data_IF_513817780111
#
_entry.id   IF_513817780111
#
_cell.length_a   1.000
_cell.length_b   1.000
_cell.length_c   1.000
_cell.angle_alpha   90.00
_cell.angle_beta   90.00
_cell.angle_gamma   90.00
#
_symmetry.space_group_name_H-M   'P 1'
#
loop_
_entity.id
_entity.type
_entity.pdbx_description
1 polymer ?
#
# COMPACT_ATOMS: atom_id res chain seq x y z
N UNK A 1 -24.85 -63.80 41.36
CA UNK A 1 -25.36 -62.85 40.47
C UNK A 1 -23.98 -61.98 40.38
N UNK A 2 -23.34 -62.24 38.81
CA UNK A 2 -22.22 -61.29 39.12
C UNK A 2 -21.05 -60.64 39.97
N UNK A 3 -20.19 -61.49 40.33
CA UNK A 3 -18.65 -61.53 39.83
C UNK A 3 -18.13 -60.05 38.97
N UNK A 4 -16.70 -60.11 39.75
CA UNK A 4 -15.35 -59.64 39.34
C UNK A 4 -15.25 -58.43 39.95
N UNK A 5 -13.75 -58.11 41.07
CA UNK A 5 -12.46 -58.26 40.67
C UNK A 5 -11.65 -57.24 40.33
N UNK A 6 -10.92 -56.44 41.19
CA UNK A 6 -9.76 -55.78 41.50
C UNK A 6 -9.12 -55.03 40.57
N UNK A 7 -7.87 -54.54 40.77
CA UNK A 7 -7.28 -53.60 40.78
C UNK A 7 -6.78 -52.21 40.47
N UNK A 8 -5.89 -52.06 41.34
CA UNK A 8 -4.97 -50.63 41.17
C UNK A 8 -4.38 -50.58 39.40
N UNK A 9 -4.51 -49.51 38.76
CA UNK A 9 -3.16 -48.59 38.03
C UNK A 9 -3.63 -47.24 38.50
N UNK A 10 -2.27 -46.62 38.27
CA UNK A 10 -1.90 -45.06 37.84
C UNK A 10 -1.69 -44.83 36.19
N UNK A 11 -2.18 -44.42 35.84
CA UNK A 11 -2.40 -43.32 34.75
C UNK A 11 -1.65 -42.05 34.35
N UNK A 12 -0.41 -41.54 34.42
CA UNK A 12 -0.05 -40.10 33.73
C UNK A 12 -0.84 -40.16 32.68
N UNK A 13 -1.77 -38.92 32.12
CA UNK A 13 -1.64 -38.53 30.99
C UNK A 13 -1.62 -36.90 30.56
N UNK A 14 -0.56 -36.46 30.23
CA UNK A 14 0.06 -35.81 29.84
C UNK A 14 -1.40 -35.24 28.65
N UNK A 15 -2.14 -34.30 28.55
CA UNK A 15 -2.82 -33.62 27.45
C UNK A 15 -2.83 -32.01 27.62
N UNK A 16 -1.73 -31.79 27.20
CA UNK A 16 -1.15 -31.56 25.54
C UNK A 16 -2.33 -30.77 25.42
N UNK A 17 -2.34 -29.14 25.12
CA UNK A 17 -2.35 -28.46 24.05
C UNK A 17 -2.34 -28.68 23.06
N UNK A 18 -2.98 -29.42 22.48
CA UNK A 18 -3.45 -29.56 21.07
C UNK A 18 -3.05 -28.28 20.43
N UNK A 19 -2.54 -27.49 20.05
CA UNK A 19 -2.52 -26.27 18.92
C UNK A 19 -3.59 -27.01 17.85
N UNK A 20 -4.85 -26.75 17.69
CA UNK A 20 -5.64 -26.63 16.64
C UNK A 20 -4.53 -25.57 15.74
N UNK A 21 -3.58 -25.71 15.44
CA UNK A 21 -3.00 -25.09 13.78
C UNK A 21 -3.60 -25.92 12.65
N UNK A 22 -4.99 -25.06 12.63
CA UNK A 22 -5.48 -25.51 11.07
C UNK A 22 -4.70 -24.52 10.37
N UNK A 23 -3.62 -24.77 9.38
CA UNK A 23 -3.02 -23.95 8.47
C UNK A 23 -4.41 -23.79 7.32
N UNK A 24 -5.17 -22.69 7.82
CA UNK A 24 -5.15 -21.30 7.03
C UNK A 24 -4.00 -21.40 6.13
N UNK A 25 -4.04 -21.96 4.53
CA UNK A 25 -2.94 -22.11 3.78
C UNK A 25 -2.66 -20.28 3.78
N UNK A 26 -2.15 -19.61 4.45
CA UNK A 26 -1.43 -18.39 4.04
C UNK A 26 -0.43 -18.71 2.37
N UNK A 27 -1.00 -18.82 1.66
CA UNK A 27 -0.32 -19.09 0.26
C UNK A 27 0.99 -17.78 0.15
N UNK A 28 2.02 -18.74 0.65
CA UNK A 28 2.87 -18.54 0.64
C UNK A 28 3.49 -17.31 -0.55
N UNK A 29 4.53 -16.07 -0.46
CA UNK A 29 4.82 -15.39 -1.45
C UNK A 29 5.54 -16.06 -2.54
N UNK A 30 6.42 -16.77 -2.50
CA UNK A 30 7.43 -17.94 -3.58
C UNK A 30 5.87 -18.58 -4.26
N UNK A 31 5.06 -19.30 -3.45
CA UNK A 31 3.55 -19.81 -4.54
C UNK A 31 2.81 -18.61 -5.48
N UNK A 32 2.74 -17.00 -4.77
CA UNK A 32 2.19 -16.15 -5.52
C UNK A 32 3.33 -15.89 -6.75
N UNK A 33 4.47 -15.37 -6.11
CA UNK A 33 5.82 -15.60 -7.81
C UNK A 33 5.98 -16.50 -8.59
N UNK A 34 5.24 -17.81 -8.34
CA UNK A 34 5.29 -18.58 -9.72
C UNK A 34 4.20 -18.48 -10.76
N UNK A 35 2.89 -17.77 -10.10
CA UNK A 35 2.13 -17.16 -10.74
C UNK A 35 1.91 -16.32 -11.57
N UNK A 36 2.95 -15.55 -11.30
CA UNK A 36 3.47 -14.45 -12.11
C UNK A 36 3.23 -14.88 -13.62
N UNK A 37 2.65 -13.83 -14.73
CA UNK A 37 3.21 -14.05 -15.99
C UNK A 37 2.99 -13.26 -16.72
N UNK A 38 3.82 -13.41 -18.24
CA UNK A 38 4.20 -12.02 -19.21
C UNK A 38 3.56 -12.14 -20.24
N UNK A 39 3.71 -11.15 -20.97
CA UNK A 39 2.94 -10.54 -21.79
C UNK A 39 3.59 -10.18 -23.37
N UNK A 40 2.65 -10.30 -24.42
CA UNK A 40 3.32 -9.61 -25.35
C UNK A 40 4.21 -8.18 -25.59
N UNK A 41 2.58 -7.68 -24.67
CA UNK A 41 2.39 -6.23 -24.99
C UNK A 41 2.25 -5.76 -23.32
N UNK A 42 3.74 -5.03 -22.43
CA UNK A 42 3.27 -4.63 -21.25
C UNK A 42 3.94 -3.13 -21.14
N UNK A 43 2.22 -2.31 -21.26
CA UNK A 43 2.36 -1.52 -21.39
C UNK A 43 2.46 -1.04 -19.57
N UNK A 44 3.14 0.41 -19.68
CA UNK A 44 2.90 0.85 -18.24
C UNK A 44 2.28 2.64 -18.19
N UNK A 45 1.42 2.68 -17.34
CA UNK A 45 0.83 4.02 -17.00
C UNK A 45 1.26 4.54 -15.94
N UNK A 46 1.57 6.06 -16.33
CA UNK A 46 2.36 6.62 -15.66
C UNK A 46 1.51 8.11 -15.23
N UNK A 47 1.59 8.40 -13.93
CA UNK A 47 0.96 9.74 -13.58
C UNK A 47 1.83 10.80 -13.30
N UNK A 48 2.01 11.93 -14.74
CA UNK A 48 2.74 13.21 -14.12
C UNK A 48 1.92 14.29 -13.48
N UNK A 49 2.95 15.34 -12.50
CA UNK A 49 2.12 15.98 -11.80
C UNK A 49 2.64 17.29 -11.95
N UNK A 50 2.32 18.53 -12.36
CA UNK A 50 3.09 19.87 -12.18
C UNK A 50 2.39 20.79 -11.74
N UNK A 51 2.77 20.87 -10.20
CA UNK A 51 1.76 22.28 -9.26
C UNK A 51 2.51 22.74 -8.52
N UNK A 52 2.69 24.04 -7.79
CA UNK A 52 3.39 23.89 -6.36
C UNK A 52 2.20 23.95 -5.06
N UNK A 53 1.09 23.51 -5.48
CA UNK A 53 -0.08 23.08 -4.36
C UNK A 53 0.78 21.86 -3.89
N UNK A 54 -0.23 21.55 -2.62
CA UNK A 54 -0.16 20.23 -2.36
C UNK A 54 -1.40 19.19 -2.69
N UNK A 55 -1.71 18.27 -3.04
CA UNK A 55 -2.34 16.91 -3.61
C UNK A 55 -2.47 15.47 -2.62
N UNK A 56 -3.44 14.71 -3.12
CA UNK A 56 -3.44 13.54 -3.20
C UNK A 56 -3.84 13.05 -4.13
N UNK A 57 -3.25 11.96 -5.12
CA UNK A 57 -4.64 11.46 -6.25
C UNK A 57 -4.66 9.92 -5.97
N UNK A 58 -5.57 9.67 -6.43
CA UNK A 58 -6.50 8.64 -5.72
C UNK A 58 -6.67 7.71 -7.37
N UNK A 59 -6.01 6.35 -7.75
CA UNK A 59 -6.61 6.09 -8.99
C UNK A 59 -7.09 4.72 -8.22
N UNK A 60 -8.34 4.04 -8.51
CA UNK A 60 -9.42 3.31 -8.25
C UNK A 60 -9.44 3.24 -6.31
N UNK A 61 -9.57 4.72 -6.01
CA UNK A 61 -9.59 4.88 -4.73
C UNK A 61 -8.42 4.52 -3.70
N UNK A 62 -7.00 3.94 -4.44
CA UNK A 62 -6.00 3.65 -4.01
C UNK A 62 -5.03 5.55 -4.07
N UNK A 63 -4.31 5.73 -2.73
CA UNK A 63 -3.75 7.15 -2.55
C UNK A 63 -2.23 7.01 -3.33
N UNK A 64 -2.52 7.28 -4.94
CA UNK A 64 -0.91 6.46 -5.04
C UNK A 64 0.16 7.82 -5.07
N UNK A 65 -0.36 8.96 -5.26
CA UNK A 65 0.39 10.25 -5.12
C UNK A 65 0.36 11.42 -4.13
N UNK A 66 0.86 11.84 -3.16
CA UNK A 66 0.67 12.46 -2.11
C UNK A 66 1.63 13.49 -1.93
N UNK A 67 1.58 14.74 -1.91
CA UNK A 67 2.64 15.91 -1.66
C UNK A 67 2.08 16.74 -0.70
N UNK A 68 2.67 16.75 0.39
CA UNK A 68 2.18 17.72 1.10
C UNK A 68 3.39 18.98 2.15
N UNK A 69 4.22 19.05 0.94
CA UNK A 69 5.70 19.97 0.89
C UNK A 69 5.37 21.24 0.00
N UNK A 70 6.46 21.89 0.40
CA UNK A 70 6.56 23.30 0.00
C UNK A 70 7.85 22.78 -1.33
N UNK A 71 8.62 22.22 -1.69
CA UNK A 71 9.16 21.60 -2.53
C UNK A 71 8.75 20.34 -3.45
N UNK A 72 9.47 20.62 -5.11
CA UNK A 72 9.12 19.53 -5.72
C UNK A 72 7.71 20.03 -6.27
N UNK A 73 7.84 20.76 -7.83
CA UNK A 73 6.30 21.00 -8.71
C UNK A 73 6.32 20.04 -9.87
N UNK A 74 7.26 19.35 -9.95
CA UNK A 74 6.86 17.55 -10.69
C UNK A 74 6.96 16.75 -9.91
N UNK A 75 5.78 15.68 -10.44
CA UNK A 75 6.00 14.19 -9.31
C UNK A 75 5.58 13.21 -10.88
N UNK A 76 6.23 12.22 -10.76
CA UNK A 76 6.02 10.89 -11.61
C UNK A 76 5.96 9.92 -10.74
N UNK A 77 4.81 9.05 -11.34
CA UNK A 77 4.91 7.66 -10.96
C UNK A 77 4.14 6.72 -11.30
N UNK A 78 4.81 5.74 -11.24
CA UNK A 78 3.87 4.60 -11.62
C UNK A 78 2.53 4.13 -11.30
N UNK A 79 1.76 3.83 -11.74
CA UNK A 79 -0.18 3.53 -11.07
C UNK A 79 -0.63 2.12 -11.53
N UNK A 80 -0.20 1.19 -12.12
CA UNK A 80 -0.07 0.34 -13.05
C UNK A 80 -1.00 -0.93 -11.90
N UNK A 81 -0.13 -0.66 -10.69
CA UNK A 81 -0.51 -1.55 -9.31
C UNK A 81 -2.01 -1.15 -8.72
N UNK A 82 -2.48 0.02 -9.10
CA UNK A 82 -3.79 0.48 -8.86
C UNK A 82 -5.08 0.02 -10.32
N UNK A 83 -4.54 -0.68 -11.52
CA UNK A 83 -5.54 -0.80 -12.43
C UNK A 83 -5.56 -2.06 -12.60
N UNK A 84 -6.39 -2.76 -11.35
CA UNK A 84 -6.80 -4.16 -11.70
C UNK A 84 -6.60 -5.34 -13.04
N UNK A 85 -7.18 -4.11 -13.55
CA UNK A 85 -7.51 -5.00 -15.04
C UNK A 85 -8.09 -4.00 -16.31
N UNK A 86 -8.32 -4.56 -17.41
CA UNK A 86 -8.57 -3.90 -18.73
C UNK A 86 -9.39 -3.43 -18.62
N UNK A 87 -10.34 -2.12 -19.00
CA UNK A 87 -11.53 -1.22 -18.71
C UNK A 87 -11.55 0.01 -17.94
N UNK A 88 -12.49 0.36 -17.51
CA UNK A 88 -12.64 1.76 -16.97
C UNK A 88 -11.90 1.68 -15.58
N UNK A 89 -11.51 2.72 -15.18
CA UNK A 89 -10.98 2.77 -14.06
C UNK A 89 -11.36 4.52 -13.62
N UNK A 90 -11.21 4.83 -12.48
CA UNK A 90 -11.85 6.15 -11.36
C UNK A 90 -9.89 7.09 -11.10
N UNK A 91 -10.30 8.38 -11.25
CA UNK A 91 -9.02 8.83 -11.04
C UNK A 91 -10.34 9.79 -9.87
N UNK A 92 -9.40 10.24 -8.70
CA UNK A 92 -9.87 11.42 -8.09
C UNK A 92 -8.78 11.96 -7.46
N UNK A 93 -8.79 13.76 -7.72
CA UNK A 93 -7.42 14.64 -7.07
C UNK A 93 -8.37 15.47 -6.08
N UNK A 94 -7.39 15.43 -5.20
CA UNK A 94 -7.75 16.42 -4.15
C UNK A 94 -6.75 17.33 -4.39
N UNK A 95 -6.94 18.87 -4.07
CA UNK A 95 -5.99 19.84 -4.57
C UNK A 95 -5.96 20.66 -3.52
N UNK A 96 -5.17 20.68 -2.86
CA UNK A 96 -4.61 21.26 -0.94
C UNK A 96 -3.63 22.42 -1.13
N UNK A 97 -3.91 23.62 -0.20
CA UNK A 97 -3.19 24.70 -0.55
C UNK A 97 -1.51 24.54 0.19
N UNK A 98 -1.14 25.19 -0.69
CA UNK A 98 0.28 24.92 -0.81
C UNK A 98 0.97 25.43 0.47
N UNK A 99 2.16 24.82 1.11
CA UNK A 99 2.86 24.59 1.87
C UNK A 99 4.00 25.96 1.99
N UNK A 100 3.97 27.14 2.57
CA UNK A 100 4.90 28.28 2.75
C UNK A 100 6.15 27.61 2.99
N UNK A 101 6.06 27.31 3.51
CA UNK A 101 7.21 25.98 4.06
C UNK A 101 7.35 24.95 4.99
N UNK A 102 8.66 24.41 5.41
CA UNK A 102 8.07 22.79 5.94
C UNK A 102 7.73 22.67 6.97
N UNK A 103 7.07 23.64 7.85
CA UNK A 103 5.88 23.70 8.79
C UNK A 103 4.61 24.54 9.09
N UNK A 104 4.48 25.36 8.02
CA UNK A 104 3.24 26.12 7.52
C UNK A 104 2.65 25.83 6.58
N UNK A 105 1.41 25.58 6.22
CA UNK A 105 0.85 25.98 5.16
C UNK A 105 -0.58 27.05 5.16
N UNK A 106 -0.82 27.28 3.54
CA UNK A 106 -1.54 28.08 3.53
C UNK A 106 -3.03 27.40 4.05
N UNK A 107 -3.98 28.56 4.77
CA UNK A 107 -5.31 27.81 5.08
C UNK A 107 -6.45 27.65 3.96
N UNK A 108 -6.34 28.84 3.13
CA UNK A 108 -6.89 28.09 1.33
C UNK A 108 -6.17 28.31 0.79
N UNK A 109 -7.07 27.43 -0.33
CA UNK A 109 -6.54 27.47 -1.98
C UNK A 109 -6.08 29.21 -1.98
N UNK A 110 -5.66 29.00 -3.35
CA UNK A 110 -5.16 30.52 -4.14
C UNK A 110 -6.07 30.73 -5.11
N UNK A 111 -5.87 31.81 -5.72
CA UNK A 111 -6.67 32.23 -7.39
C UNK A 111 -5.38 31.37 -8.13
N UNK A 112 -6.18 31.32 -9.28
CA UNK A 112 -5.29 31.07 -10.30
C UNK A 112 -4.06 29.67 -10.23
N UNK A 113 -4.01 28.57 -9.47
CA UNK A 113 -3.70 27.40 -9.05
C UNK A 113 -2.85 26.80 -10.66
N UNK A 114 -1.95 26.87 -10.84
CA UNK A 114 -1.48 25.98 -11.80
C UNK A 114 -1.33 24.64 -11.30
N UNK A 115 -1.73 23.69 -11.72
CA UNK A 115 -2.43 22.10 -11.30
C UNK A 115 -2.50 21.65 -12.75
N UNK A 116 -1.42 20.90 -13.21
CA UNK A 116 -1.41 19.91 -14.81
C UNK A 116 -1.11 18.28 -14.44
N UNK A 117 -2.05 17.91 -14.52
CA UNK A 117 -2.10 16.19 -14.31
C UNK A 117 -2.24 15.51 -15.95
N UNK A 118 -1.28 14.47 -16.14
CA UNK A 118 -1.85 13.91 -17.03
C UNK A 118 -1.27 12.63 -16.35
N UNK A 119 -2.45 11.23 -17.21
CA UNK A 119 -1.85 10.05 -17.17
C UNK A 119 -1.27 9.63 -18.59
N UNK A 120 -0.03 8.91 -18.64
CA UNK A 120 0.45 8.51 -20.01
C UNK A 120 0.60 7.02 -19.71
N UNK A 121 0.25 6.25 -21.20
CA UNK A 121 0.63 4.70 -21.19
C UNK A 121 1.57 5.03 -22.41
N UNK A 122 2.91 4.02 -22.03
CA UNK A 122 3.92 4.20 -22.73
C UNK A 122 4.34 2.40 -22.38
N UNK A 123 5.94 1.69 -23.19
CA UNK A 123 6.10 0.70 -22.62
C UNK A 123 7.31 0.62 -22.66
N UNK A 124 8.12 -0.35 -22.36
CA UNK A 124 9.64 -0.80 -22.73
C UNK A 124 9.80 -1.69 -23.67
N UNK A 125 10.82 -0.82 -24.90
CA UNK A 125 10.82 -1.42 -26.13
C UNK A 125 12.88 -0.92 -26.42
N UNK A 126 13.31 -2.64 -26.96
CA UNK A 126 14.95 -1.93 -26.99
C UNK A 126 15.27 -1.18 -25.46
N UNK A 127 15.03 -1.42 -24.69
CA UNK A 127 15.91 -0.81 -23.30
C UNK A 127 15.11 0.40 -23.38
N UNK A 128 14.57 1.10 -24.10
CA UNK A 128 14.06 2.76 -23.81
C UNK A 128 12.09 2.23 -24.06
N UNK A 129 12.08 3.40 -23.50
CA UNK A 129 10.58 3.76 -23.10
C UNK A 129 10.00 4.32 -24.28
N UNK A 130 8.97 3.65 -25.06
CA UNK A 130 8.23 4.22 -26.10
C UNK A 130 7.88 5.93 -25.63
N UNK A 131 7.96 6.54 -26.66
CA UNK A 131 7.03 7.84 -26.68
C UNK A 131 5.67 7.58 -26.21
N UNK A 132 5.41 8.58 -24.88
CA UNK A 132 4.42 7.93 -24.21
C UNK A 132 3.28 9.03 -24.65
N UNK A 133 2.21 7.95 -24.78
CA UNK A 133 0.24 8.50 -24.91
C UNK A 133 -0.20 8.59 -24.04
N UNK A 134 -0.63 10.40 -24.11
CA UNK A 134 -2.08 10.86 -23.32
C UNK A 134 -2.67 9.71 -23.30
N UNK A 135 -3.57 9.28 -21.89
CA UNK A 135 -4.50 8.70 -22.00
C UNK A 135 -5.89 9.39 -21.30
N UNK A 136 -5.29 10.42 -20.27
CA UNK A 136 -6.16 11.21 -19.58
C UNK A 136 -5.26 12.42 -19.47
N UNK A 137 -6.13 13.35 -19.07
CA UNK A 137 -5.08 15.01 -18.88
C UNK A 137 -6.33 15.91 -18.44
N UNK A 138 -6.11 16.36 -16.80
CA UNK A 138 -6.59 17.43 -16.34
C UNK A 138 -5.86 18.71 -15.83
N UNK A 139 -6.26 19.71 -16.54
CA UNK A 139 -5.77 21.18 -16.19
C UNK A 139 -6.67 21.49 -15.12
N UNK A 140 -6.54 22.69 -13.95
CA UNK A 140 -7.37 23.16 -13.21
C UNK A 140 -7.78 24.33 -13.94
N UNK A 141 -9.09 24.90 -13.88
CA UNK A 141 -9.58 25.93 -14.93
C UNK A 141 -9.29 27.25 -13.88
N UNK A 142 -8.38 28.32 -14.70
CA UNK A 142 -8.35 29.45 -13.67
C UNK A 142 -9.85 29.76 -13.41
N UNK A 143 -9.89 30.43 -12.21
CA UNK A 143 -11.30 30.86 -11.13
C UNK A 143 -10.48 31.06 -9.72
N UNK A 144 -11.61 31.74 -8.59
CA UNK A 144 -11.35 31.91 -7.31
C UNK A 144 -12.03 30.66 -6.63
N UNK A 145 -10.52 30.47 -5.98
CA UNK A 145 -10.39 29.17 -5.46
C UNK A 145 -10.66 29.47 -3.39
N UNK A 146 -10.35 31.05 -3.15
CA UNK A 146 -9.73 31.17 -2.44
C UNK A 146 -10.66 31.29 -1.12
N UNK A 147 -11.94 30.70 -0.95
CA UNK A 147 -12.83 30.49 0.12
C UNK A 147 -12.82 28.67 0.24
N UNK A 148 -12.11 28.50 -0.48
CA UNK A 148 -11.98 26.55 -0.17
C UNK A 148 -10.67 26.14 -0.11
N UNK A 149 -10.71 24.77 1.29
CA UNK A 149 -9.75 24.30 2.08
C UNK A 149 -9.22 22.83 1.10
N UNK A 150 -10.48 22.85 -0.11
CA UNK A 150 -9.78 21.54 -1.20
C UNK A 150 -10.72 21.06 -1.59
N UNK A 151 -9.92 21.96 -3.05
CA UNK A 151 -10.85 21.23 -4.75
C UNK A 151 -10.99 19.66 -4.83
N UNK A 152 -11.58 19.13 -5.50
CA UNK A 152 -12.18 17.54 -5.76
C UNK A 152 -12.69 17.73 -7.19
N UNK A 153 -11.77 16.80 -7.95
CA UNK A 153 -12.41 16.54 -9.05
C UNK A 153 -12.35 15.10 -9.04
N UNK A 154 -13.30 14.59 -9.54
CA UNK A 154 -13.43 13.01 -9.98
C UNK A 154 -13.88 13.01 -11.29
N UNK A 155 -13.10 11.90 -12.01
CA UNK A 155 -13.35 11.32 -13.50
C UNK A 155 -13.37 10.12 -13.62
N UNK A 156 -13.39 9.39 -14.86
CA UNK A 156 -12.65 8.01 -15.50
C UNK A 156 -11.63 8.23 -16.83
N UNK A 157 -11.03 7.14 -16.81
CA UNK A 157 -10.40 6.74 -17.52
C UNK A 157 -10.40 5.12 -18.48
N UNK A 158 -9.47 5.22 -19.60
CA UNK A 158 -10.04 3.38 -20.13
C UNK A 158 -8.17 3.44 -19.68
N UNK A 159 -7.91 1.90 -19.63
CA UNK A 159 -6.87 1.14 -19.51
C UNK A 159 -6.97 -0.10 -20.01
N UNK A 160 -5.65 -0.66 -20.36
CA UNK A 160 -5.83 -1.92 -21.14
C UNK A 160 -4.50 -2.62 -20.80
N UNK A 161 -4.85 -2.48 -19.39
CA UNK A 161 -3.27 -3.62 -18.98
C UNK A 161 -3.46 -5.15 -19.33
N UNK A 162 -2.62 -5.95 -19.94
CA UNK A 162 -2.81 -7.42 -20.11
C UNK A 162 -3.41 -8.38 -19.01
N UNK A 163 -2.52 -8.00 -17.72
CA UNK A 163 -3.03 -8.75 -16.77
C UNK A 163 -3.96 -8.46 -15.97
N UNK A 164 -4.41 -9.92 -14.85
CA UNK A 164 -5.19 -9.53 -14.33
C UNK A 164 -5.07 -9.95 -12.76
N UNK A 165 -5.23 -8.56 -11.80
CA UNK A 165 -4.79 -8.57 -10.51
C UNK A 165 -5.91 -8.82 -9.49
N UNK A 166 -5.04 -9.29 -8.00
CA UNK A 166 -6.10 -9.55 -7.21
C UNK A 166 -6.88 -7.91 -6.95
N UNK A 167 -8.19 -7.83 -6.81
CA UNK A 167 -9.13 -6.95 -7.34
C UNK A 167 -9.85 -6.40 -5.69
N UNK A 168 -9.47 -5.59 -5.14
CA UNK A 168 -10.67 -5.23 -4.02
C UNK A 168 -11.87 -4.80 -3.89
N UNK A 169 -11.55 -4.36 -5.55
CA UNK A 169 -12.97 -3.97 -5.59
C UNK A 169 -14.50 -4.67 -5.37
N UNK A 170 -14.05 -6.23 -5.15
CA UNK A 170 -14.97 -7.38 -5.33
C UNK A 170 -15.14 -7.87 -3.64
N UNK A 171 -13.93 -7.29 -2.79
CA UNK A 171 -13.96 -7.29 -1.39
C UNK A 171 -15.28 -6.80 -0.45
N UNK A 172 -14.67 -7.15 0.74
CA UNK A 172 -15.79 -6.87 1.39
C UNK A 172 -15.92 -5.14 2.56
N UNK A 173 -17.36 -4.39 2.09
CA UNK A 173 -16.97 -3.12 2.52
C UNK A 173 -16.63 -3.34 4.39
N UNK A 174 -16.00 -2.15 4.53
CA UNK A 174 -15.33 -1.95 5.87
C UNK A 174 -17.24 -0.83 6.48
N UNK A 175 -17.47 -1.37 7.48
CA UNK A 175 -18.81 -0.77 8.31
C UNK A 175 -18.22 0.17 9.29
N UNK A 176 -18.04 1.96 9.06
CA UNK A 176 -17.42 2.90 9.68
C UNK A 176 -18.37 3.02 11.14
N UNK A 177 -19.42 2.15 11.50
CA UNK A 177 -19.86 2.17 13.02
C UNK A 177 -18.90 1.33 13.48
N UNK A 178 -18.27 0.16 13.13
CA UNK A 178 -17.36 -0.53 13.59
C UNK A 178 -15.47 0.00 13.51
N UNK A 179 -15.86 1.23 13.66
CA UNK A 179 -14.09 2.25 13.49
C UNK A 179 -13.23 1.76 14.27
N UNK A 180 -13.82 1.35 15.70
CA UNK A 180 -12.88 1.88 16.79
C UNK A 180 -12.03 -0.08 16.88
N UNK A 181 -13.03 -0.88 16.45
CA UNK A 181 -12.71 -1.97 16.39
C UNK A 181 -11.67 -2.54 15.00
N UNK A 182 -12.27 -2.10 14.51
CA UNK A 182 -11.70 -1.91 12.87
C UNK A 182 -10.08 -1.54 12.84
N UNK A 183 -9.61 0.30 13.77
CA UNK A 183 -8.46 0.54 13.92
C UNK A 183 -7.93 -0.65 14.78
N UNK A 184 -8.21 -1.22 15.93
CA UNK A 184 -7.51 -2.14 16.60
C UNK A 184 -7.28 -3.11 15.97
N UNK A 185 -8.04 -3.48 14.88
CA UNK A 185 -7.46 -4.77 14.29
C UNK A 185 -6.33 -4.85 12.86
N UNK A 186 -6.24 -3.49 12.57
CA UNK A 186 -5.55 -3.02 11.76
C UNK A 186 -4.15 -2.57 12.75
N UNK A 187 -4.23 -1.77 13.75
CA UNK A 187 -2.72 -1.82 14.72
C UNK A 187 -2.63 -2.77 15.02
N UNK A 188 -3.29 -4.17 15.49
CA UNK A 188 -2.52 -5.41 15.85
C UNK A 188 -1.88 -5.77 14.13
N UNK A 189 -2.96 -6.02 12.71
CA UNK A 189 -1.91 -6.42 12.00
C UNK A 189 -0.27 -5.54 11.30
N UNK A 190 -0.45 -4.15 11.65
CA UNK A 190 1.02 -3.60 11.88
C UNK A 190 1.85 -3.86 12.83
N UNK A 191 1.36 -4.24 14.10
CA UNK A 191 1.78 -4.88 14.94
C UNK A 191 3.01 -6.59 14.61
N UNK A 192 1.93 -7.18 13.94
CA UNK A 192 2.22 -8.44 13.58
C UNK A 192 3.68 -8.13 12.36
N UNK A 193 3.44 -7.24 11.20
CA UNK A 193 4.57 -6.88 10.96
C UNK A 193 5.75 -6.25 11.17
N UNK A 194 5.40 -5.50 12.09
CA UNK A 194 6.39 -5.10 13.13
C UNK A 194 7.22 -5.95 13.62
N UNK A 195 6.68 -7.22 14.41
CA UNK A 195 7.17 -8.23 15.33
C UNK A 195 8.22 -9.16 14.33
N UNK A 196 7.90 -9.44 12.91
CA UNK A 196 8.18 -10.52 12.22
C UNK A 196 9.73 -9.51 11.41
N UNK A 197 9.35 -8.27 11.50
CA UNK A 197 10.51 -7.54 11.03
C UNK A 197 11.75 -7.51 12.19
N UNK A 198 11.12 -6.71 13.42
CA UNK A 198 11.83 -6.82 14.27
C UNK A 198 12.90 -8.11 15.12
N UNK A 199 12.11 -8.61 14.83
CA UNK A 199 12.48 -10.76 15.50
C UNK A 199 13.14 -11.25 14.01
N UNK A 200 13.66 -10.60 13.06
CA UNK A 200 14.45 -11.53 11.92
C UNK A 200 13.27 -12.76 11.24
N UNK A 201 12.28 -12.33 11.58
CA UNK A 201 11.05 -13.60 10.61
C UNK A 201 11.23 -12.73 9.16
N UNK A 202 11.87 -12.68 8.12
CA UNK A 202 11.68 -11.97 6.62
C UNK A 202 10.71 -12.69 6.04
N UNK A 203 10.55 -14.05 6.12
CA UNK A 203 9.54 -15.21 5.49
C UNK A 203 8.39 -14.39 5.83
N UNK A 204 8.15 -14.83 7.18
CA UNK A 204 6.60 -14.51 7.23
C UNK A 204 6.29 -12.65 7.25
N UNK A 205 7.46 -12.10 7.37
CA UNK A 205 7.18 -10.75 7.29
C UNK A 205 6.70 -10.27 5.16
N UNK A 206 7.44 -10.88 4.60
CA UNK A 206 7.17 -11.04 3.19
C UNK A 206 5.83 -11.56 2.97
N UNK A 207 5.50 -13.07 3.32
CA UNK A 207 4.08 -13.73 3.17
C UNK A 207 2.70 -12.58 3.63
N UNK A 208 3.34 -11.99 4.69
CA UNK A 208 2.02 -10.92 4.82
C UNK A 208 1.83 -9.71 3.89
N UNK A 209 2.77 -9.65 3.37
CA UNK A 209 2.62 -8.34 2.16
C UNK A 209 2.14 -9.44 0.74
N UNK A 210 2.01 -10.24 0.77
CA UNK A 210 2.60 -11.06 -0.33
C UNK A 210 1.13 -10.66 -1.51
N UNK A 211 -0.36 -10.52 -1.44
CA UNK A 211 -1.18 -9.98 -1.90
C UNK A 211 -0.26 -8.89 -3.38
N UNK A 212 -0.37 -7.74 -2.17
CA UNK A 212 0.22 -6.45 -2.68
C UNK A 212 1.11 -6.73 -3.15
N UNK A 213 2.14 -7.47 -2.90
CA UNK A 213 3.70 -7.67 -3.69
C UNK A 213 3.63 -8.47 -4.79
N UNK A 214 2.60 -9.06 -4.74
CA UNK A 214 1.75 -9.98 -5.90
C UNK A 214 1.78 -8.95 -7.34
N UNK A 215 0.78 -8.03 -6.44
CA UNK A 215 -0.05 -6.77 -7.91
C UNK A 215 1.16 -6.12 -7.86
N UNK A 216 1.76 -5.51 -7.16
CA UNK A 216 2.87 -4.55 -7.76
C UNK A 216 4.13 -5.68 -8.87
N UNK A 217 4.14 -6.44 -8.26
CA UNK A 217 5.22 -7.43 -9.16
C UNK A 217 4.57 -7.48 -10.75
N UNK A 218 3.24 -8.49 -10.74
CA UNK A 218 2.74 -8.88 -12.02
C UNK A 218 2.73 -7.25 -12.74
N UNK A 219 2.12 -5.99 -11.96
CA UNK A 219 1.48 -4.94 -12.94
C UNK A 219 3.04 -4.04 -13.28
N UNK A 220 3.86 -4.19 -12.71
CA UNK A 220 5.69 -4.10 -12.89
C UNK A 220 6.22 -4.85 -14.38
N UNK A 221 5.53 -5.94 -14.42
CA UNK A 221 5.98 -6.69 -15.55
C UNK A 221 7.53 -7.53 -14.99
N UNK A 222 7.90 -7.53 -14.22
CA UNK A 222 9.18 -7.86 -13.78
C UNK A 222 9.52 -9.55 -13.91
N UNK A 223 10.53 -9.91 -14.36
CA UNK A 223 10.46 -11.29 -14.44
C UNK A 223 10.37 -12.32 -13.25
N UNK A 224 10.52 -12.95 -13.15
CA UNK A 224 9.97 -14.62 -12.08
C UNK A 224 11.55 -14.61 -11.47
N UNK A 225 12.69 -14.44 -11.87
CA UNK A 225 13.75 -14.27 -11.58
C UNK A 225 14.13 -13.21 -10.81
N UNK A 226 14.12 -11.96 -11.01
CA UNK A 226 14.08 -10.66 -10.96
C UNK A 226 13.41 -10.64 -9.52
N UNK A 227 12.00 -10.94 -9.75
CA UNK A 227 10.87 -11.07 -8.23
C UNK A 227 11.86 -11.96 -7.02
N UNK A 228 12.12 -13.06 -7.95
CA UNK A 228 12.85 -13.80 -6.63
C UNK A 228 13.99 -13.51 -5.71
N UNK A 229 14.74 -12.46 -6.77
CA UNK A 229 15.92 -12.04 -6.28
C UNK A 229 15.56 -10.78 -5.29
N UNK A 230 14.98 -9.89 -5.80
CA UNK A 230 14.19 -8.66 -4.74
C UNK A 230 13.42 -9.58 -3.51
N UNK A 231 12.66 -10.52 -3.47
CA UNK A 231 12.41 -10.86 -2.08
C UNK A 231 13.59 -11.78 -1.36
N UNK A 232 14.43 -12.58 -2.22
CA UNK A 232 15.48 -13.23 -0.75
C UNK A 232 16.34 -12.31 -0.38
N UNK A 233 16.51 -10.84 -1.50
CA UNK A 233 17.43 -9.90 -0.96
C UNK A 233 16.45 -9.05 0.33
N UNK A 234 15.42 -8.85 0.25
CA UNK A 234 14.15 -8.36 1.56
C UNK A 234 14.56 -9.40 2.53
N UNK A 235 14.42 -10.64 2.38
CA UNK A 235 14.45 -11.60 3.40
C UNK A 235 15.53 -12.04 4.54
N UNK A 236 16.56 -11.62 3.39
CA UNK A 236 18.25 -11.83 3.69
C UNK A 236 18.45 -10.17 4.31
N UNK A 237 17.86 -8.99 4.25
CA UNK A 237 18.10 -8.06 4.60
C UNK A 237 17.60 -8.19 5.97
N UNK A 238 16.31 -8.46 6.02
CA UNK A 238 15.42 -8.64 7.27
C UNK A 238 15.87 -9.80 8.21
N UNK A 239 16.83 -10.88 8.12
CA UNK A 239 16.92 -11.98 9.00
C UNK A 239 18.68 -11.73 8.82
N UNK A 240 19.14 -10.71 8.57
CA UNK A 240 20.88 -10.68 8.77
C UNK A 240 21.03 -10.01 10.01
N UNK A 241 20.35 -9.56 10.70
CA UNK A 241 20.98 -8.46 12.00
C UNK A 241 19.16 -8.07 12.57
N UNK A 242 18.83 -8.15 13.43
CA UNK A 242 17.78 -7.31 13.99
C UNK A 242 18.17 -6.05 14.40
N UNK A 243 16.67 -5.30 14.21
CA UNK A 243 16.42 -3.92 13.26
C UNK A 243 15.50 -3.39 14.13
N UNK A 244 15.57 -2.39 14.99
CA UNK A 244 14.71 -1.56 15.22
C UNK A 244 13.89 -0.60 14.61
N UNK A 245 12.05 -1.18 14.34
CA UNK A 245 11.67 -0.08 13.41
C UNK A 245 10.73 1.45 14.47
N UNK A 246 10.60 2.00 14.22
CA UNK A 246 10.02 3.42 14.80
C UNK A 246 8.66 2.40 15.44
N UNK A 247 8.13 2.92 16.68
CA UNK A 247 6.50 3.26 16.65
C UNK A 247 5.93 3.68 16.27
N UNK A 248 4.82 2.98 16.19
CA UNK A 248 3.21 2.96 15.58
C UNK A 248 2.51 4.44 16.32
N UNK A 249 3.09 5.59 15.90
CA UNK A 249 2.19 6.14 16.42
C UNK A 249 1.56 7.40 15.36
N UNK A 250 1.19 8.85 16.16
CA UNK A 250 1.14 9.53 15.34
C UNK A 250 -0.19 9.22 14.23
N UNK A 251 -1.02 8.73 14.21
CA UNK A 251 -1.89 7.93 13.10
C UNK A 251 -3.12 8.15 13.54
N UNK A 252 -3.80 8.03 12.58
CA UNK A 252 -5.34 8.10 11.89
C UNK A 252 -5.94 6.65 11.04
N UNK A 253 -6.86 6.13 11.56
CA UNK A 253 -7.52 5.54 10.46
C UNK A 253 -8.43 6.14 9.24
N UNK A 254 -7.58 5.46 8.20
CA UNK A 254 -8.18 5.97 6.92
C UNK A 254 -8.72 4.86 6.27
N UNK A 255 -10.11 4.92 5.17
CA UNK A 255 -10.94 4.44 5.07
C UNK A 255 -11.20 4.85 3.71
N UNK A 256 -11.35 4.05 2.51
CA UNK A 256 -11.30 4.62 0.88
C UNK A 256 -11.81 3.42 0.01
N UNK A 257 -11.94 3.96 -0.95
CA UNK A 257 -12.27 2.60 -2.12
C UNK A 257 -13.40 2.48 -1.70
N UNK A 258 -14.27 3.17 -1.49
CA UNK A 258 -16.04 2.76 -1.09
C UNK A 258 -15.79 2.18 -0.03
N UNK A 259 -15.14 2.33 1.08
CA UNK A 259 -14.98 1.69 2.19
C UNK A 259 -14.74 0.43 1.92
N UNK A 260 -14.06 -0.31 1.16
CA UNK A 260 -13.70 -1.92 0.72
C UNK A 260 -12.18 -1.34 1.28
N UNK A 261 -11.29 -0.78 1.76
CA UNK A 261 -9.84 0.01 1.36
C UNK A 261 -9.69 0.44 2.84
N UNK A 262 -8.63 -0.05 3.88
CA UNK A 262 -8.21 0.69 5.26
C UNK A 262 -6.67 0.78 5.45
N UNK A 263 -6.67 1.88 5.85
CA UNK A 263 -5.00 1.76 6.64
C UNK A 263 -4.94 2.87 7.67
N UNK A 264 -3.68 2.56 8.16
CA UNK A 264 -3.31 3.16 9.34
C UNK A 264 -2.35 4.29 8.66
N UNK A 265 -2.42 5.76 8.75
CA UNK A 265 -1.57 6.53 7.75
C UNK A 265 -1.44 7.63 9.12
N UNK A 266 -0.01 8.30 8.59
CA UNK A 266 0.98 9.42 9.72
C UNK A 266 -0.41 10.66 9.94
N UNK A 267 -0.01 11.26 10.60
CA UNK A 267 -1.21 12.52 10.68
C UNK A 267 -0.24 13.83 11.04
N UNK A 268 1.45 13.37 11.18
CA UNK A 268 1.88 14.43 11.79
C UNK A 268 3.37 15.39 10.41
N UNK A 269 3.41 16.48 10.93
CA UNK A 269 4.01 17.27 10.10
C UNK A 269 4.75 16.66 8.91
N UNK A 270 5.82 16.78 8.65
CA UNK A 270 6.82 15.67 7.14
C UNK A 270 6.23 14.89 7.07
N UNK A 271 5.35 14.07 7.75
CA UNK A 271 5.26 12.56 7.71
C UNK A 271 3.80 12.55 7.15
N UNK A 272 2.87 13.45 7.28
CA UNK A 272 1.84 13.82 7.08
C UNK A 272 1.10 12.94 5.83
N UNK A 273 -0.21 11.95 5.62
CA UNK A 273 -0.55 10.92 4.57
C UNK A 273 0.95 9.48 3.93
N UNK A 274 1.60 9.37 5.00
CA UNK A 274 2.54 8.25 4.94
C UNK A 274 2.42 7.50 5.60
N UNK A 275 3.03 5.97 5.58
CA UNK A 275 2.51 5.10 6.31
C UNK A 275 3.14 4.84 7.27
N UNK A 276 2.98 3.70 8.45
CA UNK A 276 3.07 3.79 9.76
C UNK A 276 4.75 2.78 10.14
N UNK A 277 4.39 2.13 8.99
CA UNK A 277 5.92 1.23 9.04
C UNK A 277 7.21 2.01 8.56
N UNK A 278 8.27 2.38 9.48
CA UNK A 278 9.46 3.20 9.36
C UNK A 278 10.54 2.57 9.57
N UNK A 279 11.85 3.12 9.28
CA UNK A 279 12.92 2.69 9.39
C UNK A 279 13.82 3.80 9.25
N UNK A 280 14.71 4.48 10.36
CA UNK A 280 15.16 5.41 10.13
C UNK A 280 16.63 4.45 9.89
N UNK A 281 17.76 5.30 9.01
CA UNK A 281 18.83 5.20 8.75
C UNK A 281 19.80 5.81 8.71
N UNK A 282 21.31 6.39 8.61
CA UNK A 282 22.00 7.22 7.81
C UNK A 282 23.14 6.86 6.93
N UNK A 283 22.84 7.39 5.59
CA UNK A 283 23.39 7.33 4.21
C UNK A 283 24.22 8.14 4.19
N UNK A 284 25.41 8.11 4.79
CA UNK A 284 26.32 9.02 4.93
C UNK A 284 26.21 10.41 6.09
N UNK A 285 26.12 11.47 5.76
CA UNK A 285 25.46 12.25 6.68
C UNK A 285 24.25 12.73 6.63
N UNK A 286 23.26 12.10 5.62
CA UNK A 286 22.08 12.42 5.27
C UNK A 286 21.11 11.58 6.50
N UNK A 287 20.18 11.89 7.45
CA UNK A 287 19.42 10.84 7.78
C UNK A 287 18.38 10.35 7.16
N UNK A 288 18.20 9.03 6.65
CA UNK A 288 17.02 8.59 5.79
C UNK A 288 16.11 7.72 6.45
N UNK A 289 14.76 8.36 5.83
CA UNK A 289 13.76 7.00 5.77
C UNK A 289 13.48 6.15 4.87
N UNK A 290 13.16 5.10 5.51
CA UNK A 290 12.49 3.95 4.76
C UNK A 290 11.35 3.74 5.19
N UNK A 291 9.72 4.01 4.06
CA UNK A 291 8.65 3.68 4.79
C UNK A 291 8.17 2.59 4.00
N UNK A 292 7.04 1.92 4.57
CA UNK A 292 6.09 0.73 4.12
C UNK A 292 4.58 1.69 3.75
N UNK A 293 4.63 1.86 2.55
CA UNK A 293 2.72 2.40 2.83
C UNK A 293 1.95 0.75 2.31
N UNK A 294 0.97 0.73 2.93
CA UNK A 294 0.05 -0.49 3.19
C UNK A 294 -1.17 0.14 3.41
N UNK A 295 -1.90 -0.68 2.48
CA UNK A 295 -3.55 -0.65 2.58
C UNK A 295 -3.79 -1.92 2.65
N UNK A 296 -5.03 -2.48 3.24
CA UNK A 296 -5.52 -3.83 3.44
C UNK A 296 -6.70 -3.77 2.96
N UNK A 297 -7.63 -4.66 2.78
CA UNK A 297 -8.97 -5.13 2.17
C UNK A 297 -9.05 -6.50 2.98
N UNK A 298 -10.86 -6.76 2.90
CA UNK A 298 -11.23 -8.21 3.30
C UNK A 298 -11.27 -8.83 2.23
N UNK A 299 -11.11 -9.66 1.74
CA UNK A 299 -11.88 -10.31 0.63
C UNK A 299 -13.06 -10.99 0.89
N UNK A 300 -13.95 -11.07 -0.77
CA UNK A 300 -15.10 -11.55 -0.99
C UNK A 300 -15.76 -12.66 0.11
N UNK A 301 -14.59 -14.01 -0.25
CA UNK A 301 -15.00 -14.64 0.16
C UNK A 301 -14.20 -15.49 1.94
N UNK A 302 -13.67 -14.23 2.61
CA UNK A 302 -13.53 -14.65 3.92
C UNK A 302 -14.48 -14.81 4.89
N UNK A 303 -14.21 -15.47 5.24
CA UNK A 303 -15.10 -15.96 6.93
C UNK A 303 -14.97 -15.77 7.86
N UNK A 304 -14.26 -14.70 7.99
CA UNK A 304 -13.74 -14.07 9.26
C UNK A 304 -13.60 -12.89 8.96
N UNK A 305 -14.41 -12.01 9.90
CA UNK A 305 -14.87 -10.25 9.98
C UNK A 305 -13.67 -9.34 9.99
N UNK A 306 -12.18 -10.10 10.23
CA UNK A 306 -11.32 -9.62 10.58
C UNK A 306 -10.05 -9.94 9.68
N UNK A 307 -9.81 -11.00 8.39
CA UNK A 307 -9.00 -11.33 7.65
C UNK A 307 -8.82 -9.54 6.81
N UNK A 308 -8.02 -9.12 7.63
CA UNK A 308 -7.02 -8.09 6.78
C UNK A 308 -6.08 -8.75 5.77
N UNK A 309 -5.93 -8.37 4.86
CA UNK A 309 -4.99 -8.75 3.76
C UNK A 309 -4.54 -7.48 2.68
N UNK A 310 -2.79 -7.75 2.63
CA UNK A 310 -2.42 -6.23 2.08
C UNK A 310 -2.71 -6.11 0.71
N UNK A 311 -3.53 -5.34 -0.09
CA UNK A 311 -3.35 -5.36 -1.00
C UNK A 311 -2.66 -4.41 -2.44
N UNK A 312 -2.39 -3.43 -1.20
CA UNK A 312 -1.48 -2.64 -2.09
C UNK A 312 -0.12 -2.40 -0.94
N UNK A 313 1.12 -2.51 -1.39
CA UNK A 313 2.27 -2.12 -0.77
C UNK A 313 2.87 -1.02 -1.41
N UNK A 314 3.75 0.32 -0.97
CA UNK A 314 4.58 0.74 -1.96
C UNK A 314 5.67 1.13 -0.38
N UNK A 315 6.92 1.30 -1.17
CA UNK A 315 8.04 1.63 -0.33
C UNK A 315 8.81 2.84 -0.98
N UNK A 316 8.56 3.92 0.26
CA UNK A 316 9.23 5.05 -0.07
C UNK A 316 10.99 5.19 0.72
N UNK A 317 11.27 5.74 0.15
CA UNK A 317 12.68 6.57 0.57
C UNK A 317 13.09 7.66 0.64
N UNK A 318 13.21 8.38 1.76
CA UNK A 318 13.38 9.78 1.59
C UNK A 318 14.31 10.56 2.69
N UNK A 319 14.55 11.88 2.88
CA UNK A 319 15.29 12.47 4.01
C UNK A 319 14.65 12.28 5.03
N UNK A 320 14.89 12.36 5.99
CA UNK A 320 14.02 12.03 7.31
C UNK A 320 13.73 13.34 7.86
N UNK A 321 13.82 14.43 7.09
CA UNK A 321 13.90 15.67 7.99
C UNK A 321 13.63 16.14 6.70
N UNK A 322 12.52 17.33 7.04
CA UNK A 322 12.18 18.43 5.27
C UNK A 322 13.38 18.91 4.79
#
# INVERSE_FOLDING_TARGET
MKNIICCFALIMSTLGCSQNNKNEKMNSIKEKVNKLEKYNNEPVYQLRINTPNSFTVFINGIPVANKYVNYLNSYLSEINSCIPQKGEQTIEIQIHPKYLNSSKQNENLENDINFELKIEETSWKDGSLTPPKVVYQYNLPEGDYTNKKVFIHKAKFQASPPYKLIDWREGKSFNIKDSVALKKNLLKAYENLKSNFENQHGEAYMDLLGDGLFNLYQSSYLDKEEVQKHINHRISFINEKPRKLSEIENYNLEIFGDGKLASLIRIDGFNKNEGVIRRYYNKGNQKMVQVDDIIFYIPKNSVKENDLQVIWHRNIVKGANP
#
